data_IF_017015637259
#
_entry.id   IF_017015637259
#
_cell.length_a   1.000
_cell.length_b   1.000
_cell.length_c   1.000
_cell.angle_alpha   90.00
_cell.angle_beta   90.00
_cell.angle_gamma   90.00
#
_symmetry.space_group_name_H-M   'P 1'
#
loop_
_entity.id
_entity.type
_entity.pdbx_description
1 polymer ?
#
# COMPACT_ATOMS: atom_id res chain seq x y z
N UNK A 1 17.13 11.19 16.39
CA UNK A 1 16.89 9.62 16.36
C UNK A 1 17.09 8.96 15.86
N UNK A 2 17.45 7.86 16.23
CA UNK A 2 17.93 6.90 14.97
C UNK A 2 16.21 5.73 15.01
N UNK A 3 15.75 5.93 13.60
CA UNK A 3 14.41 5.45 13.14
C UNK A 3 14.74 4.26 11.96
N UNK A 4 14.49 2.91 12.04
CA UNK A 4 15.59 1.94 11.52
C UNK A 4 14.33 1.62 9.79
N UNK A 5 12.91 2.51 10.04
CA UNK A 5 12.29 1.99 8.74
C UNK A 5 11.02 2.85 9.01
N UNK A 6 10.20 3.37 8.09
CA UNK A 6 9.21 4.01 8.05
C UNK A 6 8.42 2.92 7.72
N UNK A 7 6.77 2.77 8.61
CA UNK A 7 5.72 2.24 7.64
C UNK A 7 4.50 3.28 7.07
N UNK A 8 4.66 3.04 6.13
CA UNK A 8 3.44 4.27 5.26
C UNK A 8 2.20 3.77 4.28
N UNK A 9 1.12 3.93 5.07
CA UNK A 9 0.23 4.99 5.91
C UNK A 9 -0.46 4.05 6.77
N UNK A 10 -0.74 4.43 7.22
CA UNK A 10 -1.96 3.91 8.43
C UNK A 10 -3.06 4.06 7.29
N UNK A 11 -4.38 3.42 8.03
CA UNK A 11 -5.99 3.81 7.25
C UNK A 11 -6.03 5.03 7.50
N UNK A 12 -6.79 6.14 6.36
CA UNK A 12 -7.39 7.22 6.15
C UNK A 12 -8.18 7.66 7.50
N UNK A 13 -7.89 8.38 8.57
CA UNK A 13 -8.98 8.40 9.58
C UNK A 13 -10.70 8.95 9.00
N UNK A 14 -11.41 9.45 9.90
CA UNK A 14 -12.76 9.99 10.04
C UNK A 14 -13.50 9.31 8.60
N UNK A 15 -13.23 8.18 8.23
CA UNK A 15 -14.21 7.60 7.13
C UNK A 15 -15.57 7.24 7.84
N UNK A 16 -17.05 7.66 7.40
CA UNK A 16 -18.17 7.15 7.35
C UNK A 16 -18.61 6.40 6.18
N UNK A 17 -19.50 5.52 6.30
CA UNK A 17 -20.42 4.99 5.45
C UNK A 17 -21.56 4.37 5.88
N UNK A 18 -22.71 4.93 5.49
CA UNK A 18 -23.97 5.08 5.70
C UNK A 18 -25.00 3.56 4.63
N UNK A 19 -25.53 2.82 5.43
CA UNK A 19 -26.31 1.89 4.85
C UNK A 19 -27.90 2.88 4.93
N UNK A 20 -28.06 3.11 3.52
CA UNK A 20 -29.25 3.87 3.61
C UNK A 20 -30.59 3.53 3.32
N UNK A 21 -30.28 1.81 3.81
CA UNK A 21 -31.64 1.42 3.62
C UNK A 21 -32.47 1.02 5.30
N UNK A 22 -30.83 1.39 5.90
CA UNK A 22 -30.91 0.94 7.70
C UNK A 22 -31.33 2.20 8.31
N UNK A 23 -31.08 3.40 7.52
CA UNK A 23 -30.18 5.13 8.06
C UNK A 23 -29.69 4.56 9.06
N UNK A 24 -28.87 3.97 9.13
CA UNK A 24 -27.36 3.75 10.05
C UNK A 24 -26.33 3.84 9.60
N UNK A 25 -24.81 3.92 10.37
CA UNK A 25 -23.32 3.23 9.46
C UNK A 25 -23.53 1.87 10.13
N UNK A 26 -22.66 1.30 8.75
CA UNK A 26 -22.33 0.38 9.00
C UNK A 26 -21.58 -0.09 9.84
N UNK A 27 -20.74 0.71 10.45
CA UNK A 27 -20.18 0.52 11.81
C UNK A 27 -20.53 0.97 12.69
N UNK A 28 -20.56 0.24 14.01
CA UNK A 28 -20.74 0.40 15.42
C UNK A 28 -20.21 1.55 16.43
N UNK A 29 -18.35 1.40 16.44
CA UNK A 29 -17.30 1.77 16.89
C UNK A 29 -17.27 3.52 16.49
N UNK A 30 -17.20 3.99 17.59
CA UNK A 30 -17.00 5.50 17.29
C UNK A 30 -18.33 6.55 16.31
N UNK A 31 -19.33 5.86 16.96
CA UNK A 31 -20.21 6.48 16.38
C UNK A 31 -20.64 5.92 14.75
N UNK A 32 -19.93 5.02 14.53
CA UNK A 32 -19.94 4.61 12.73
C UNK A 32 -18.51 5.32 12.08
N UNK A 33 -18.16 5.98 12.99
CA UNK A 33 -16.78 6.97 11.78
C UNK A 33 -15.66 5.90 12.24
N UNK A 34 -14.47 5.52 11.07
CA UNK A 34 -13.70 4.69 11.04
C UNK A 34 -12.22 5.30 10.16
N UNK A 35 -11.52 4.22 10.39
CA UNK A 35 -10.54 4.41 9.25
C UNK A 35 -10.77 3.56 8.11
N UNK A 36 -10.72 4.33 6.74
CA UNK A 36 -10.90 4.16 5.58
C UNK A 36 -9.49 3.14 5.30
N UNK A 37 -9.46 1.83 4.53
CA UNK A 37 -8.35 0.97 4.37
C UNK A 37 -8.91 0.58 2.64
N UNK A 38 -7.98 -0.82 2.90
CA UNK A 38 -8.44 -1.63 0.96
C UNK A 38 -7.74 0.09 -0.19
N UNK A 39 -8.16 -0.59 -1.60
CA UNK A 39 -8.04 -0.19 -2.63
C UNK A 39 -8.06 1.07 -2.42
N UNK A 40 -9.22 1.68 -1.83
CA UNK A 40 -9.37 3.06 -1.76
C UNK A 40 -8.22 3.86 -1.42
N UNK A 41 -7.29 3.70 -0.71
CA UNK A 41 -6.37 4.72 0.07
C UNK A 41 -5.44 4.42 -0.32
N UNK A 42 -5.13 3.42 -1.88
CA UNK A 42 -3.82 2.93 -2.52
C UNK A 42 -3.04 4.57 -3.12
N UNK A 43 -3.91 5.62 -3.65
CA UNK A 43 -3.21 6.94 -4.01
C UNK A 43 -2.61 7.64 -2.93
N UNK A 44 -2.90 7.85 -1.73
CA UNK A 44 -2.79 8.27 -0.54
C UNK A 44 -1.64 7.38 -0.09
N UNK A 45 -1.73 6.56 -0.19
CA UNK A 45 -0.33 5.30 0.74
C UNK A 45 1.09 5.34 -0.72
N UNK A 46 0.66 5.48 -2.15
CA UNK A 46 1.83 5.75 -2.77
C UNK A 46 1.92 7.62 -3.41
N UNK A 47 1.44 8.44 -2.67
CA UNK A 47 2.09 9.67 -2.84
C UNK A 47 2.82 9.63 -1.65
N UNK A 48 2.58 9.41 -0.35
CA UNK A 48 3.37 9.59 1.15
C UNK A 48 4.51 8.86 1.04
N UNK A 49 4.63 7.25 0.33
CA UNK A 49 5.88 6.58 -0.25
C UNK A 49 6.74 7.30 -1.15
N UNK A 50 6.58 8.29 -2.28
CA UNK A 50 7.11 9.18 -3.23
C UNK A 50 7.60 10.01 -1.96
N UNK A 51 6.92 10.90 -1.44
CA UNK A 51 7.54 11.71 -0.89
C UNK A 51 8.42 11.95 0.22
N UNK A 52 7.87 10.75 0.98
CA UNK A 52 9.27 10.40 1.98
C UNK A 52 10.52 9.72 1.31
N UNK A 53 10.35 9.04 0.50
CA UNK A 53 11.08 8.28 -0.40
C UNK A 53 12.33 9.99 -1.06
N UNK A 54 11.74 10.90 -1.82
CA UNK A 54 12.24 11.79 -2.33
C UNK A 54 13.34 12.29 -0.83
N UNK A 55 12.08 12.99 0.16
CA UNK A 55 12.62 13.53 1.26
C UNK A 55 13.96 13.17 2.21
N UNK A 56 14.26 11.69 2.50
CA UNK A 56 14.79 10.82 2.69
C UNK A 56 16.00 10.53 1.82
N UNK A 57 15.98 10.58 0.73
CA UNK A 57 17.05 10.33 -0.16
C UNK A 57 17.43 9.08 -0.17
N UNK A 58 15.90 7.75 -0.50
CA UNK A 58 16.49 6.61 0.22
C UNK A 58 17.20 6.30 1.31
N UNK A 59 17.85 6.73 1.71
CA UNK A 59 18.82 6.48 3.14
C UNK A 59 17.67 5.50 4.35
N UNK A 60 16.87 6.22 4.41
CA UNK A 60 15.63 4.92 5.31
C UNK A 60 14.74 4.46 4.53
N UNK A 61 14.58 2.59 4.72
CA UNK A 61 13.34 1.65 4.54
C UNK A 61 12.28 2.37 4.47
N UNK A 62 11.45 2.42 3.73
CA UNK A 62 9.99 2.41 3.91
C UNK A 62 9.15 0.94 3.37
N UNK A 63 8.80 0.81 4.12
CA UNK A 63 7.62 -0.15 4.04
C UNK A 63 5.93 0.48 3.40
N UNK A 64 5.71 0.06 2.28
CA UNK A 64 4.60 0.65 1.56
C UNK A 64 3.33 0.00 2.12
N UNK A 65 2.47 0.58 2.61
CA UNK A 65 1.35 -0.12 2.99
C UNK A 65 -0.02 0.72 2.81
N UNK A 66 -0.71 0.08 1.75
CA UNK A 66 -2.32 0.62 1.32
C UNK A 66 -2.40 0.38 0.13
N UNK A 67 -3.74 -0.49 0.23
CA UNK A 67 -4.01 -0.29 -1.27
C UNK A 67 -3.02 -1.49 -2.04
N UNK A 68 -2.80 -2.60 -1.47
CA UNK A 68 -1.80 -3.96 -1.91
C UNK A 68 -3.01 -4.40 -1.83
N UNK A 69 -3.67 -4.83 -3.51
CA UNK A 69 -4.68 -6.27 -3.84
C UNK A 69 -4.03 -6.70 -4.71
N UNK A 70 -3.00 -6.30 -5.70
CA UNK A 70 -2.58 -7.38 -6.70
C UNK A 70 -1.14 -6.93 -7.06
N UNK A 71 -0.38 -8.30 -7.73
CA UNK A 71 0.96 -7.75 -7.57
C UNK A 71 1.49 -6.63 -8.32
N UNK A 72 0.74 -5.94 -9.35
CA UNK A 72 1.00 -4.40 -9.32
C UNK A 72 0.94 -3.38 -8.85
N UNK A 73 0.33 -3.60 -7.35
CA UNK A 73 -0.08 -2.58 -6.59
C UNK A 73 1.27 -2.33 -5.84
N UNK A 74 1.58 -4.13 -5.65
CA UNK A 74 3.29 -3.73 -4.83
C UNK A 74 4.42 -3.43 -5.59
N UNK A 75 3.80 -3.97 -6.78
CA UNK A 75 5.18 -2.97 -7.86
C UNK A 75 4.88 -1.20 -7.86
N UNK A 76 3.97 -0.75 -8.02
CA UNK A 76 3.52 0.78 -7.73
C UNK A 76 4.61 1.37 -6.83
N UNK A 77 4.24 0.12 -5.37
CA UNK A 77 4.75 0.97 -4.33
C UNK A 77 6.40 0.63 -4.15
N UNK A 78 6.85 -0.16 -5.18
CA UNK A 78 8.22 -0.01 -5.43
C UNK A 78 8.99 1.13 -6.26
N UNK A 79 8.01 1.15 -7.13
CA UNK A 79 8.27 2.40 -7.71
C UNK A 79 8.26 4.12 -7.35
N UNK A 80 7.27 3.96 -6.44
CA UNK A 80 7.37 5.35 -5.12
C UNK A 80 8.88 5.11 -4.27
N UNK A 81 9.08 3.90 -4.21
CA UNK A 81 10.48 3.96 -3.19
C UNK A 81 10.69 2.83 -2.24
N UNK A 82 9.50 2.21 -1.85
CA UNK A 82 9.41 0.99 -0.83
C UNK A 82 10.36 0.43 -0.99
N UNK A 83 10.71 -0.73 0.26
CA UNK A 83 11.63 -1.77 0.16
C UNK A 83 10.74 -2.59 0.07
N UNK A 84 9.69 -2.69 0.89
CA UNK A 84 8.68 -3.96 1.04
C UNK A 84 7.52 -3.29 1.17
N UNK A 85 6.02 -4.66 1.32
CA UNK A 85 5.29 -4.00 1.35
C UNK A 85 4.32 -4.51 2.49
N UNK A 86 3.17 -4.18 3.11
CA UNK A 86 2.31 -4.74 3.61
C UNK A 86 0.91 -5.03 3.11
N UNK A 87 0.05 -5.56 3.51
CA UNK A 87 -0.56 -6.26 2.64
C UNK A 87 -1.86 -6.85 4.26
N UNK A 88 -2.93 -5.49 4.18
CA UNK A 88 -4.34 -5.55 5.04
C UNK A 88 -5.52 -6.31 4.76
N UNK A 89 -6.44 -5.50 4.08
CA UNK A 89 -7.85 -5.76 3.63
C UNK A 89 -7.68 -6.58 2.69
N UNK A 90 -6.54 -7.03 1.98
CA UNK A 90 -6.84 -8.55 1.08
C UNK A 90 -6.29 -9.57 1.59
N UNK A 91 -5.71 -9.72 2.60
CA UNK A 91 -5.34 -10.61 3.67
C UNK A 91 -6.50 -11.04 4.88
N UNK A 92 -7.92 -10.22 5.43
CA UNK A 92 -8.47 -10.59 5.64
C UNK A 92 -9.39 -11.24 4.56
N UNK A 93 -9.29 -10.48 3.28
CA UNK A 93 -10.71 -11.46 2.24
C UNK A 93 -10.12 -12.58 2.09
N UNK A 94 -9.03 -12.63 1.51
CA UNK A 94 -8.35 -13.80 1.26
C UNK A 94 -7.21 -14.94 1.56
N UNK A 95 -7.27 -14.76 3.07
CA UNK A 95 -6.31 -15.55 3.77
C UNK A 95 -4.86 -15.29 3.50
N UNK A 96 -3.93 -15.95 4.33
CA UNK A 96 -2.76 -16.55 4.12
C UNK A 96 -2.17 -16.43 2.48
N UNK A 97 -3.00 -16.99 1.78
CA UNK A 97 -2.69 -17.32 0.27
C UNK A 97 -2.68 -16.02 -0.12
N UNK A 98 -2.87 -15.21 -0.21
CA UNK A 98 -2.90 -13.94 -1.14
C UNK A 98 -1.44 -13.46 -1.36
N UNK A 99 -0.46 -14.08 0.09
CA UNK A 99 1.08 -13.94 -0.21
C UNK A 99 2.00 -14.32 -1.19
N UNK A 100 1.50 -15.19 -1.37
CA UNK A 100 1.74 -16.66 -2.76
C UNK A 100 1.42 -15.87 -4.22
N UNK A 101 0.02 -15.78 -3.91
CA UNK A 101 -0.51 -15.31 -5.38
C UNK A 101 0.30 -13.62 -5.49
N UNK A 102 0.22 -12.65 -4.93
CA UNK A 102 0.54 -11.29 -4.80
C UNK A 102 2.50 -11.49 -5.26
N UNK A 103 3.16 -12.43 -4.58
CA UNK A 103 4.52 -12.93 -5.18
C UNK A 103 4.51 -13.12 -6.45
N UNK A 104 4.14 -14.21 -6.82
CA UNK A 104 3.84 -14.40 -8.28
C UNK A 104 3.23 -13.79 -9.18
N UNK A 105 2.01 -12.83 -8.83
CA UNK A 105 2.27 -11.48 -10.00
C UNK A 105 3.40 -10.71 -9.83
N UNK A 106 3.65 -10.20 -9.53
CA UNK A 106 4.96 -8.98 -8.51
C UNK A 106 5.95 -9.84 -9.72
N UNK A 107 6.39 -11.05 -9.61
CA UNK A 107 7.33 -11.91 -10.11
C UNK A 107 7.44 -11.56 -12.07
N UNK A 108 6.21 -11.33 -11.57
CA UNK A 108 5.48 -11.68 -13.44
C UNK A 108 5.30 -10.31 -14.01
N UNK A 109 5.11 -9.18 -12.99
CA UNK A 109 5.49 -7.77 -13.62
C UNK A 109 6.72 -7.32 -13.48
N UNK A 110 7.63 -7.94 -12.59
CA UNK A 110 9.07 -8.16 -13.20
C UNK A 110 9.34 -8.11 -14.73
N UNK A 111 9.19 -9.64 -14.46
CA UNK A 111 9.64 -10.00 -15.88
C UNK A 111 9.08 -9.18 -17.19
N UNK A 112 7.80 -8.96 -17.31
CA UNK A 112 7.07 -8.53 -18.16
C UNK A 112 8.00 -7.32 -18.82
N UNK A 113 8.90 -6.75 -17.52
CA UNK A 113 9.26 -5.58 -17.71
C UNK A 113 10.94 -5.41 -17.84
N UNK A 114 11.43 -6.77 -18.33
CA UNK A 114 12.96 -7.10 -18.00
C UNK A 114 13.74 -6.93 -16.76
N UNK A 115 12.94 -7.15 -15.87
CA UNK A 115 13.15 -6.87 -14.55
C UNK A 115 13.90 -8.24 -13.90
N UNK A 116 14.94 -8.29 -12.93
CA UNK A 116 15.08 -9.40 -12.38
C UNK A 116 15.51 -9.03 -10.84
N UNK A 117 15.20 -7.70 -10.46
CA UNK A 117 15.07 -7.60 -8.85
C UNK A 117 14.36 -6.29 -8.62
N UNK A 118 13.38 -6.48 -7.39
CA UNK A 118 12.73 -5.27 -7.30
C UNK A 118 13.62 -3.80 -6.76
N UNK A 119 15.33 -4.31 -7.00
CA UNK A 119 16.15 -2.88 -6.66
C UNK A 119 16.62 -2.29 -7.93
N UNK A 120 15.88 -2.89 -8.98
CA UNK A 120 15.96 -2.32 -9.77
C UNK A 120 15.05 -1.44 -10.46
N UNK A 121 14.50 -1.25 -9.26
CA UNK A 121 13.11 -0.22 -10.10
C UNK A 121 12.67 0.41 -8.93
N UNK A 122 13.16 0.41 -7.67
CA UNK A 122 12.85 1.10 -6.34
C UNK A 122 13.02 2.50 -6.37
N UNK A 123 12.35 3.36 -6.57
CA UNK A 123 12.03 4.92 -6.14
C UNK A 123 12.20 5.41 -7.57
N UNK A 124 11.84 4.19 -9.15
CA UNK A 124 12.27 4.62 -9.97
C UNK A 124 11.32 5.16 -10.92
N UNK A 125 10.56 6.04 -10.03
CA UNK A 125 9.13 6.75 -11.24
C UNK A 125 9.58 7.62 -11.57
N UNK A 126 9.12 7.24 -13.03
CA UNK A 126 9.66 8.32 -13.79
C UNK A 126 8.71 9.89 -13.73
N UNK A 127 9.00 10.85 -13.83
CA UNK A 127 8.73 11.87 -14.06
C UNK A 127 7.93 12.24 -15.46
N UNK A 128 6.77 12.93 -15.43
CA UNK A 128 6.15 13.49 -16.69
C UNK A 128 6.92 14.22 -17.84
#
# INVERSE_FOLDING_TARGET
>A
CGVAYLNLVNCVGNGLVVDAKRETPVIKPKGGFGGLGGSLIKPVALANVRAFWKLLEGRIPIIGTGGVVQGVDAFEHVLCGASAVQVGTALVEEGVGVFERLERELAAELAMRGKQSLEECRGKLKEL
#
